data_IF_541254615557
#
_entry.id   IF_541254615557
#
_cell.length_a   1.000
_cell.length_b   1.000
_cell.length_c   1.000
_cell.angle_alpha   90.00
_cell.angle_beta   90.00
_cell.angle_gamma   90.00
#
_symmetry.space_group_name_H-M   'P 1'
#
loop_
_entity.id
_entity.type
_entity.pdbx_description
1 polymer ?
#
# COMPACT_ATOMS: atom_id res chain seq x y z
N UNK A 1 10.19 5.85 22.82
CA UNK A 1 11.03 4.95 21.53
C UNK A 1 9.74 4.16 20.71
N UNK A 2 9.03 5.28 19.64
CA UNK A 2 7.81 4.58 19.24
C UNK A 2 8.55 3.51 18.05
N UNK A 3 8.11 2.17 18.21
CA UNK A 3 8.81 1.37 17.54
C UNK A 3 8.11 1.29 16.05
N UNK A 4 8.81 1.76 14.96
CA UNK A 4 9.08 2.18 13.97
C UNK A 4 7.78 0.68 12.82
N UNK A 5 8.41 -0.54 13.39
CA UNK A 5 7.41 -1.59 12.71
C UNK A 5 6.44 -2.10 13.51
N UNK A 6 6.04 -1.35 14.76
CA UNK A 6 4.68 -1.43 15.07
C UNK A 6 3.86 -0.11 14.64
N UNK A 7 4.36 0.98 14.05
CA UNK A 7 3.64 2.00 13.92
C UNK A 7 3.38 1.97 12.08
N UNK A 8 4.32 1.12 11.94
CA UNK A 8 4.21 0.64 10.44
C UNK A 8 2.79 -0.31 10.24
N UNK A 9 2.69 -1.48 10.91
CA UNK A 9 1.74 -2.57 11.33
C UNK A 9 0.42 -1.52 11.77
N UNK A 10 0.40 -0.78 12.36
CA UNK A 10 -0.78 0.03 12.69
C UNK A 10 -1.10 0.93 11.52
N UNK A 11 -0.76 1.29 10.93
CA UNK A 11 -0.86 2.24 9.39
C UNK A 11 -1.39 0.80 8.08
N UNK A 12 -0.53 0.29 8.30
CA UNK A 12 -1.10 -1.05 7.41
C UNK A 12 -2.62 -1.61 7.16
N UNK A 13 -2.93 -1.66 8.74
CA UNK A 13 -4.43 -2.34 9.04
C UNK A 13 -5.43 -0.89 8.89
N UNK A 14 -5.22 0.04 9.02
CA UNK A 14 -5.26 1.62 8.23
C UNK A 14 -6.02 1.72 6.99
N UNK A 15 -5.10 1.25 6.29
CA UNK A 15 -4.85 1.26 4.73
C UNK A 15 -5.94 0.28 4.33
N UNK A 16 -5.84 -1.07 4.72
CA UNK A 16 -6.79 -2.40 4.69
C UNK A 16 -8.23 -1.65 4.86
N UNK A 17 -8.65 -0.98 6.08
CA UNK A 17 -9.99 -0.80 6.56
C UNK A 17 -10.26 0.31 5.42
N UNK A 18 -9.56 1.56 5.17
CA UNK A 18 -10.31 2.46 4.62
C UNK A 18 -10.26 1.46 3.09
N UNK A 19 -9.48 0.68 2.70
CA UNK A 19 -9.86 0.37 0.75
C UNK A 19 -10.90 -0.79 0.94
N UNK A 20 -10.96 -1.04 2.05
CA UNK A 20 -12.74 -1.75 2.32
C UNK A 20 -14.02 -0.67 2.54
N UNK A 21 -13.58 0.33 3.58
CA UNK A 21 -14.56 0.83 3.50
C UNK A 21 -15.03 1.80 1.91
N UNK A 22 -14.34 1.88 0.99
CA UNK A 22 -14.45 2.31 -0.22
C UNK A 22 -14.38 0.80 -1.60
N UNK A 23 -14.80 -0.14 -0.64
CA UNK A 23 -15.40 -1.16 -1.61
C UNK A 23 -13.61 -1.82 -2.68
N UNK A 24 -12.95 -1.32 -2.23
CA UNK A 24 -11.56 -1.76 -3.17
C UNK A 24 -10.90 -2.77 -2.26
N UNK A 25 -11.26 -3.38 -1.77
CA UNK A 25 -11.01 -5.05 -1.55
C UNK A 25 -11.53 -6.06 -1.85
N UNK A 26 -10.26 -6.76 -3.15
CA UNK A 26 -11.29 -8.30 -3.61
C UNK A 26 -10.83 -9.40 -2.67
N UNK A 27 -11.78 -10.17 -2.78
CA UNK A 27 -11.89 -11.59 -2.05
C UNK A 27 -11.46 -12.37 -2.75
N UNK A 28 -10.68 -12.37 -3.60
CA UNK A 28 -10.20 -13.12 -4.93
C UNK A 28 -9.20 -12.52 -5.56
N UNK A 29 -7.54 -13.16 -5.31
CA UNK A 29 -5.99 -12.29 -5.39
C UNK A 29 -6.31 -12.55 -7.01
N UNK A 30 -6.05 -11.72 -7.96
CA UNK A 30 -5.58 -11.48 -9.41
C UNK A 30 -4.56 -13.14 -9.44
N UNK A 31 -4.84 -13.17 -10.75
CA UNK A 31 -4.09 -14.35 -11.65
C UNK A 31 -2.10 -14.35 -11.20
N UNK A 32 -1.87 -16.20 -10.78
CA UNK A 32 -0.37 -15.58 -10.99
C UNK A 32 0.73 -14.24 -11.65
N UNK A 33 -0.07 -14.75 -13.24
CA UNK A 33 1.00 -13.89 -13.64
C UNK A 33 0.49 -12.37 -13.63
N UNK A 34 -0.43 -12.05 -13.32
CA UNK A 34 -0.96 -10.32 -12.85
C UNK A 34 0.16 -9.80 -12.13
N UNK A 35 0.11 -11.02 -11.23
CA UNK A 35 0.70 -10.53 -10.04
C UNK A 35 2.76 -10.87 -10.02
N UNK A 36 3.00 -11.11 -11.12
CA UNK A 36 4.56 -11.53 -11.55
C UNK A 36 4.85 -10.25 -12.72
N UNK A 37 3.79 -9.33 -13.00
CA UNK A 37 4.41 -7.77 -13.31
C UNK A 37 5.75 -7.37 -13.02
N UNK A 38 6.54 -7.17 -13.96
CA UNK A 38 7.92 -6.23 -13.27
C UNK A 38 7.66 -4.88 -13.69
N UNK A 39 6.86 -3.92 -14.01
CA UNK A 39 6.93 -2.43 -13.98
C UNK A 39 6.20 -1.98 -12.81
N UNK A 40 6.39 -1.00 -12.56
CA UNK A 40 6.06 -0.16 -11.30
C UNK A 40 4.51 -0.08 -10.95
N UNK A 41 4.63 -0.90 -9.60
CA UNK A 41 2.80 -0.91 -9.36
C UNK A 41 1.87 -2.02 -10.08
N UNK A 42 2.71 -2.45 -11.01
CA UNK A 42 2.16 -3.86 -12.08
C UNK A 42 1.08 -3.02 -12.86
N UNK A 43 1.31 -1.61 -13.38
CA UNK A 43 -0.09 -0.61 -13.64
C UNK A 43 -0.59 -1.40 -15.41
N UNK A 44 0.50 -1.92 -15.69
CA UNK A 44 0.00 -2.85 -16.89
C UNK A 44 -1.11 -4.11 -16.83
N UNK A 45 -0.96 -4.58 -15.54
CA UNK A 45 -1.92 -6.00 -15.06
C UNK A 45 -2.88 -5.91 -14.16
N UNK A 46 -2.51 -4.70 -12.96
CA UNK A 46 -3.66 -4.42 -12.03
C UNK A 46 -3.91 -3.29 -11.70
N UNK A 47 -5.19 -3.01 -11.24
CA UNK A 47 -5.52 -1.67 -10.75
C UNK A 47 -4.48 -1.53 -9.63
N UNK A 48 -4.62 -0.34 -9.07
CA UNK A 48 -3.57 0.20 -7.86
C UNK A 48 -3.98 -0.20 -7.05
N UNK A 49 -5.37 -0.56 -6.21
CA UNK A 49 -5.89 -1.28 -5.29
C UNK A 49 -5.72 -2.69 -5.08
N UNK A 50 -5.58 -3.45 -6.09
CA UNK A 50 -5.22 -4.75 -6.58
C UNK A 50 -3.99 -4.74 -6.13
N UNK A 51 -3.11 -4.18 -6.53
CA UNK A 51 -1.56 -3.86 -6.15
C UNK A 51 -1.51 -3.32 -4.65
N UNK A 52 -1.93 -2.69 -4.25
CA UNK A 52 -1.83 -2.80 -2.95
C UNK A 52 -2.25 -3.44 -1.80
N UNK A 53 -3.24 -4.28 -2.29
CA UNK A 53 -3.80 -5.12 -1.18
C UNK A 53 -2.72 -6.81 -1.76
N UNK A 54 -2.51 -7.65 -2.83
CA UNK A 54 -1.86 -8.08 -2.84
C UNK A 54 -0.31 -8.13 -2.65
N UNK A 55 0.14 -7.43 -3.12
CA UNK A 55 1.78 -7.04 -3.53
C UNK A 55 2.54 -6.11 -1.88
N UNK A 56 1.53 -4.88 -2.00
CA UNK A 56 2.39 -4.01 -0.77
C UNK A 56 2.25 -4.03 0.37
N UNK A 57 0.78 -4.19 0.28
CA UNK A 57 0.64 -4.70 2.40
C UNK A 57 1.28 -6.18 2.43
N UNK A 58 1.36 -7.29 1.98
CA UNK A 58 1.96 -8.48 2.61
C UNK A 58 3.10 -8.41 2.72
N UNK A 59 4.19 -7.54 1.50
CA UNK A 59 5.22 -7.03 1.56
C UNK A 59 5.59 -6.23 2.77
N UNK A 60 5.03 -5.22 3.21
CA UNK A 60 5.30 -4.77 4.35
C UNK A 60 4.69 -5.35 5.61
N UNK A 61 4.27 -5.78 6.04
CA UNK A 61 4.34 -6.63 7.17
C UNK A 61 4.86 -7.66 7.54
N UNK A 62 5.46 -8.47 5.97
CA UNK A 62 6.65 -9.25 6.33
C UNK A 62 8.00 -8.73 6.73
N UNK A 63 8.43 -7.34 6.35
CA UNK A 63 9.27 -6.48 6.62
C UNK A 63 9.11 -6.41 8.63
N UNK A 64 7.48 -5.91 9.02
CA UNK A 64 7.59 -5.90 9.91
C UNK A 64 7.26 -7.16 10.85
N UNK A 65 7.20 -8.53 10.68
CA UNK A 65 7.09 -9.44 11.34
C UNK A 65 8.37 -10.28 12.05
N UNK A 66 9.40 -9.58 10.94
CA UNK A 66 11.10 -10.50 10.75
C UNK A 66 11.65 -9.11 11.18
N UNK A 67 11.07 -8.03 11.57
CA UNK A 67 12.25 -6.74 12.20
C UNK A 67 12.88 -6.50 10.80
N UNK A 68 12.69 -6.59 9.63
CA UNK A 68 13.92 -6.15 8.56
C UNK A 68 14.10 -4.58 8.56
N UNK A 69 15.04 -4.79 7.62
CA UNK A 69 15.45 -3.54 7.26
C UNK A 69 13.92 -2.58 6.41
N UNK A 70 13.87 -1.49 6.30
CA UNK A 70 12.37 -0.87 5.47
C UNK A 70 13.34 0.03 4.46
N UNK A 71 12.62 -0.12 2.83
CA UNK A 71 12.86 0.62 2.26
C UNK A 71 13.62 1.93 2.05
N UNK A 72 14.83 2.07 1.16
CA UNK A 72 15.41 3.43 1.38
C UNK A 72 14.65 4.57 0.46
N UNK A 73 13.65 4.06 0.04
CA UNK A 73 12.18 5.02 -0.89
C UNK A 73 11.14 4.23 -0.37
N UNK A 74 10.03 4.59 -0.78
CA UNK A 74 9.08 4.45 -1.01
C UNK A 74 7.68 6.03 -1.49
N UNK A 75 7.39 5.84 -2.17
CA UNK A 75 6.29 7.08 -2.64
C UNK A 75 5.20 6.31 -3.78
N UNK A 76 4.29 6.05 -2.98
CA UNK A 76 2.85 5.47 -3.38
C UNK A 76 1.69 6.28 -3.33
N UNK A 77 2.12 6.99 -2.60
CA UNK A 77 0.92 8.67 -1.86
C UNK A 77 0.51 8.73 -3.82
N UNK A 78 1.62 9.78 -4.79
CA UNK A 78 1.23 10.47 -5.77
C UNK A 78 0.50 9.17 -6.74
N UNK A 79 0.50 8.01 -6.63
CA UNK A 79 0.04 7.16 -7.76
C UNK A 79 -1.50 6.81 -7.15
N UNK A 80 -1.55 6.96 -5.69
CA UNK A 80 -2.87 7.34 -5.19
C UNK A 80 -3.75 8.36 -5.98
N UNK A 81 -3.24 9.33 -5.85
CA UNK A 81 -3.64 10.86 -6.29
C UNK A 81 -4.21 10.61 -7.48
N UNK A 82 -3.22 10.33 -8.46
CA UNK A 82 -3.42 9.88 -9.89
C UNK A 82 -4.63 8.72 -10.38
N UNK A 83 -4.53 7.57 -9.16
CA UNK A 83 -5.94 6.52 -9.02
C UNK A 83 -6.86 7.61 -9.12
N UNK A 84 -7.20 7.94 -8.22
CA UNK A 84 -8.29 8.66 -7.59
C UNK A 84 -9.03 10.11 -8.18
N UNK A 85 -7.97 10.69 -8.88
CA UNK A 85 -8.24 12.21 -9.30
C UNK A 85 -9.49 12.38 -10.49
N UNK A 86 -9.66 11.37 -11.23
CA UNK A 86 -10.63 11.26 -11.83
C UNK A 86 -11.90 10.25 -11.56
N UNK A 87 -11.78 10.18 -10.81
CA UNK A 87 -12.80 9.00 -9.76
C UNK A 87 -13.91 10.21 -8.64
N UNK A 88 -15.03 10.08 -9.10
CA UNK A 88 -16.03 10.33 -7.94
C UNK A 88 -15.90 9.97 -6.57
N UNK A 89 -15.64 9.29 -6.13
CA UNK A 89 -15.15 8.70 -4.71
C UNK A 89 -14.13 9.33 -4.29
N UNK A 90 -14.32 9.85 -2.63
CA UNK A 90 -13.15 10.43 -2.15
C UNK A 90 -11.70 9.66 -1.88
N UNK A 91 -10.79 9.02 -2.64
CA UNK A 91 -9.70 8.68 -1.82
C UNK A 91 -9.03 9.36 -0.93
N UNK A 92 -9.10 10.26 -0.65
CA UNK A 92 -8.22 10.83 0.63
C UNK A 92 -7.77 10.78 1.83
N UNK A 93 -8.77 9.26 2.45
CA UNK A 93 -8.61 8.68 2.88
C UNK A 93 -7.25 7.61 3.06
N UNK A 94 -7.39 6.98 1.88
CA UNK A 94 -6.39 6.23 1.68
C UNK A 94 -5.09 6.86 1.25
N UNK A 95 -4.98 8.10 0.85
CA UNK A 95 -4.16 8.65 0.11
C UNK A 95 -3.28 9.31 1.35
N UNK A 96 -3.75 10.00 2.18
CA UNK A 96 -3.44 10.15 3.86
C UNK A 96 -2.90 9.04 4.46
N UNK A 97 -3.78 8.58 4.39
CA UNK A 97 -2.55 6.65 5.14
C UNK A 97 -1.18 5.89 4.66
N UNK A 98 -1.35 6.35 2.84
CA UNK A 98 -0.23 6.03 2.06
C UNK A 98 0.63 6.87 2.23
N UNK A 99 0.64 8.36 2.54
CA UNK A 99 1.36 9.29 2.49
C UNK A 99 1.99 9.16 4.08
N UNK A 100 1.97 8.82 5.12
CA UNK A 100 2.02 7.91 6.16
C UNK A 100 3.04 6.86 6.25
N UNK A 101 2.41 5.83 5.71
CA UNK A 101 3.40 4.73 5.43
C UNK A 101 4.44 5.40 4.09
N UNK A 102 4.73 6.04 3.51
CA UNK A 102 6.14 6.40 2.77
C UNK A 102 6.35 7.48 3.47
N UNK A 103 6.75 8.07 4.77
CA UNK A 103 6.87 8.96 5.66
C UNK A 103 8.09 7.53 6.69
N UNK A 104 7.00 6.85 7.50
CA UNK A 104 7.38 5.87 8.09
C UNK A 104 8.53 5.19 7.43
N UNK A 105 8.16 4.42 6.23
CA UNK A 105 9.28 3.80 5.65
C UNK A 105 10.55 4.88 5.39
N UNK A 106 10.82 5.66 4.31
CA UNK A 106 11.63 6.72 4.55
C UNK A 106 12.50 7.40 5.76
N UNK A 107 11.32 7.34 6.54
CA UNK A 107 12.52 7.91 8.03
C UNK A 107 13.07 7.05 8.70
N UNK A 108 12.61 5.63 8.25
CA UNK A 108 13.21 4.33 8.84
C UNK A 108 15.01 4.69 8.77
N UNK A 109 16.42 4.63 9.74
CA UNK A 109 16.96 4.63 10.24
C UNK A 109 17.93 3.52 9.58
#
# INVERSE_FOLDING_TARGET
MTDIHRELAETLFELERELRALALWDETPPTPEALASTQPFAVDTLELYQWLQFVFIPRLYRLVEHRMELPASCSVSPMAEEYFRPRPESGEAVIAVLERIDILVTSAP
#
